data_IF_309854228525
#
_entry.id   IF_309854228525
#
_cell.length_a   1.000
_cell.length_b   1.000
_cell.length_c   1.000
_cell.angle_alpha   90.00
_cell.angle_beta   90.00
_cell.angle_gamma   90.00
#
_symmetry.space_group_name_H-M   'P 1'
#
loop_
_entity.id
_entity.type
_entity.pdbx_description
1 polymer ?
#
# COMPACT_ATOMS: atom_id res chain seq x y z
N UNK A 1 -13.15 -1.50 5.02
CA UNK A 1 -13.28 -0.11 4.38
C UNK A 1 -11.89 0.87 4.99
N UNK A 2 -12.37 0.98 6.64
CA UNK A 2 -11.29 1.36 7.54
C UNK A 2 -9.86 1.46 7.77
N UNK A 3 -9.93 -0.23 7.59
CA UNK A 3 -8.45 0.38 7.51
C UNK A 3 -7.45 0.02 6.29
N UNK A 4 -7.89 -0.31 5.06
CA UNK A 4 -7.76 0.18 3.97
C UNK A 4 -7.64 1.50 3.68
N UNK A 5 -8.37 2.26 4.19
CA UNK A 5 -8.49 3.96 3.42
C UNK A 5 -7.25 4.07 4.85
N UNK A 6 -7.00 3.71 5.99
CA UNK A 6 -5.85 4.13 7.10
C UNK A 6 -4.38 3.66 6.41
N UNK A 7 -4.08 2.37 5.46
CA UNK A 7 -3.45 2.14 5.13
C UNK A 7 -2.83 3.09 3.28
N UNK A 8 -4.08 3.43 2.46
CA UNK A 8 -3.87 4.03 2.04
C UNK A 8 -3.38 5.57 2.10
N UNK A 9 -3.93 6.44 3.14
CA UNK A 9 -3.18 7.44 3.90
C UNK A 9 -2.26 7.77 3.95
N UNK A 10 -1.39 6.17 4.81
CA UNK A 10 -0.21 6.01 5.44
C UNK A 10 0.98 6.56 3.81
N UNK A 11 0.71 5.30 2.69
CA UNK A 11 1.21 4.99 1.50
C UNK A 11 1.76 6.59 1.02
N UNK A 12 0.31 7.33 1.17
CA UNK A 12 -0.07 9.04 0.76
C UNK A 12 0.67 9.54 1.04
N UNK A 13 1.21 9.77 2.59
CA UNK A 13 1.97 10.97 3.46
C UNK A 13 3.07 10.66 3.21
N UNK A 14 3.23 9.15 3.41
CA UNK A 14 4.99 8.69 3.07
C UNK A 14 5.32 9.13 2.18
N UNK A 15 4.47 8.65 0.67
CA UNK A 15 5.56 9.51 -0.35
C UNK A 15 5.61 11.11 -0.70
N UNK A 16 4.72 11.49 0.14
CA UNK A 16 4.85 12.84 -0.08
C UNK A 16 5.98 13.34 0.55
N UNK A 17 5.96 12.79 2.04
CA UNK A 17 7.22 13.20 2.60
C UNK A 17 8.54 12.90 1.80
N UNK A 18 8.72 11.52 1.35
CA UNK A 18 9.86 11.49 0.01
C UNK A 18 10.47 12.11 -0.96
N UNK A 19 9.13 12.42 -1.42
CA UNK A 19 9.00 13.97 -2.12
C UNK A 19 9.23 14.95 -1.82
N UNK A 20 8.99 15.47 -0.63
CA UNK A 20 9.32 16.94 -0.21
C UNK A 20 10.86 17.01 0.02
N UNK A 21 11.73 16.01 0.65
CA UNK A 21 12.86 15.49 1.40
C UNK A 21 13.64 15.29 -0.32
N UNK A 22 13.15 15.09 -1.21
CA UNK A 22 14.22 14.64 -2.56
C UNK A 22 14.16 15.84 -3.41
N UNK A 23 13.32 16.96 -3.55
CA UNK A 23 13.28 17.98 -3.84
C UNK A 23 14.23 19.20 -2.98
N UNK A 24 14.12 19.04 -1.21
CA UNK A 24 15.63 19.52 -0.96
C UNK A 24 16.59 18.86 -0.84
N UNK A 25 16.87 17.84 -1.56
CA UNK A 25 18.39 17.67 -1.91
C UNK A 25 18.74 17.87 -3.31
N UNK A 26 18.01 17.97 -4.02
CA UNK A 26 18.27 18.39 -5.01
C UNK A 26 18.65 16.78 -6.17
N UNK A 27 18.23 15.75 -5.27
CA UNK A 27 18.49 14.46 -6.25
C UNK A 27 17.11 13.87 -7.08
N UNK A 28 16.92 13.70 -8.41
CA UNK A 28 15.25 14.25 -8.36
C UNK A 28 14.84 13.15 -9.42
N UNK A 29 15.35 12.27 -9.83
CA UNK A 29 14.84 11.25 -11.00
C UNK A 29 14.90 9.98 -10.38
N UNK A 30 16.33 9.28 -10.43
CA UNK A 30 16.39 7.81 -10.34
C UNK A 30 15.96 7.72 -9.12
N UNK A 31 16.17 8.38 -7.24
CA UNK A 31 16.27 7.80 -6.66
C UNK A 31 14.16 7.98 -6.37
N UNK A 32 13.75 9.07 -6.94
CA UNK A 32 12.30 9.12 -6.59
C UNK A 32 11.87 8.14 -7.83
N UNK A 33 12.04 7.48 -8.39
CA UNK A 33 11.46 6.52 -9.27
C UNK A 33 11.62 5.28 -8.58
N UNK A 34 12.59 4.95 -8.38
CA UNK A 34 13.13 3.47 -7.24
C UNK A 34 12.33 3.55 -6.12
N UNK A 35 12.30 5.20 -5.33
CA UNK A 35 11.53 4.88 -4.05
C UNK A 35 10.08 4.73 -4.90
N UNK A 36 9.47 5.55 -5.75
CA UNK A 36 8.09 5.09 -6.41
C UNK A 36 7.50 3.27 -6.92
N UNK A 37 8.10 3.24 -7.39
CA UNK A 37 8.28 1.70 -7.86
C UNK A 37 8.41 0.47 -6.33
N UNK A 38 8.99 1.11 -4.97
CA UNK A 38 8.91 0.38 -4.15
C UNK A 38 7.26 0.64 -3.27
N UNK A 39 7.16 1.89 -2.93
CA UNK A 39 6.03 2.77 -2.59
C UNK A 39 4.46 1.85 -3.18
N UNK A 40 4.61 1.69 -4.67
CA UNK A 40 3.14 0.94 -5.16
C UNK A 40 3.33 -0.42 -5.26
N UNK A 41 4.50 -1.20 -5.47
CA UNK A 41 4.85 -2.32 -5.22
C UNK A 41 4.45 -3.18 -3.46
N UNK A 42 5.08 -2.29 -2.78
CA UNK A 42 4.42 -2.72 -1.34
C UNK A 42 2.76 -2.26 -1.25
N UNK A 43 2.53 -1.25 -1.29
CA UNK A 43 1.13 -1.33 -1.50
C UNK A 43 0.26 -2.25 -2.30
N UNK A 44 0.56 -2.54 -3.26
CA UNK A 44 -0.09 -3.67 -4.38
C UNK A 44 -0.18 -4.72 -3.56
N UNK A 45 1.05 -4.98 -2.91
CA UNK A 45 0.98 -6.31 -1.49
C UNK A 45 0.31 -6.18 -0.67
N UNK A 46 0.30 -5.35 0.16
CA UNK A 46 -0.35 -5.43 0.93
C UNK A 46 -1.80 -5.53 0.86
N UNK A 47 -2.03 -4.05 0.22
CA UNK A 47 -4.19 -4.49 -0.35
C UNK A 47 -4.46 -6.23 -0.80
N UNK A 48 -3.56 -6.66 -1.75
CA UNK A 48 -3.76 -7.98 -2.47
C UNK A 48 -3.73 -8.88 -1.22
N UNK A 49 -2.68 -8.88 -0.24
CA UNK A 49 -2.71 -10.09 1.12
C UNK A 49 -4.06 -9.68 1.66
N UNK A 50 -4.59 -8.80 2.54
CA UNK A 50 -5.46 -8.33 2.77
C UNK A 50 -6.83 -8.72 1.86
N UNK A 51 -7.05 -8.72 0.60
CA UNK A 51 -7.83 -8.99 -0.02
C UNK A 51 -8.02 -10.53 -0.09
N UNK A 52 -7.07 -11.62 -0.22
CA UNK A 52 -6.82 -12.80 0.22
C UNK A 52 -7.76 -13.26 1.57
N UNK A 53 -7.07 -12.97 2.46
CA UNK A 53 -7.51 -13.06 3.69
C UNK A 53 -8.89 -13.16 3.46
N UNK A 54 -9.22 -11.82 3.81
CA UNK A 54 -10.91 -11.62 3.46
C UNK A 54 -11.75 -12.74 2.84
N UNK A 55 -11.38 -13.10 1.54
CA UNK A 55 -12.04 -13.76 0.96
C UNK A 55 -12.16 -15.41 1.33
N UNK A 56 -10.82 -15.49 2.33
CA UNK A 56 -10.63 -17.14 2.92
C UNK A 56 -11.62 -16.95 3.59
N UNK A 57 -11.58 -16.08 4.86
CA UNK A 57 -12.37 -16.31 5.62
C UNK A 57 -13.99 -16.28 5.91
N UNK A 58 -14.25 -15.54 4.60
CA UNK A 58 -15.53 -15.61 4.30
C UNK A 58 -16.21 -16.66 3.70
N UNK A 59 -15.12 -17.68 2.49
CA UNK A 59 -15.36 -18.63 2.22
C UNK A 59 -15.24 -19.89 3.50
N UNK A 60 -14.40 -20.14 4.28
CA UNK A 60 -14.62 -20.47 5.76
C UNK A 60 -16.25 -20.69 6.44
N UNK A 61 -16.56 -19.07 6.69
CA UNK A 61 -17.60 -18.70 6.87
C UNK A 61 -19.39 -19.13 6.15
N UNK A 62 -18.66 -19.16 4.77
CA UNK A 62 -19.82 -19.82 3.79
C UNK A 62 -19.83 -21.15 3.73
N UNK A 63 -18.83 -21.94 4.53
CA UNK A 63 -18.55 -23.41 4.28
C UNK A 63 -19.38 -23.90 5.50
N UNK A 64 -19.08 -23.11 6.86
CA UNK A 64 -20.20 -23.68 7.73
C UNK A 64 -21.65 -23.42 8.06
N UNK A 65 -21.75 -23.23 7.06
CA UNK A 65 -23.81 -22.73 6.74
C UNK A 65 -24.43 -24.10 6.21
N UNK A 66 -23.64 -24.35 5.13
CA UNK A 66 -24.24 -25.59 4.45
C UNK A 66 -24.28 -26.94 5.20
#
# INVERSE_FOLDING_TARGET
MIILNKIALFFVVLYSVIILLNTYLGEIERVQSNVMIFVLNGFAYIVSSIEVEREKTLEMNGSLIN
#
